data_IF_489667222719
#
_entry.id   IF_489667222719
#
_cell.length_a   1.000
_cell.length_b   1.000
_cell.length_c   1.000
_cell.angle_alpha   90.00
_cell.angle_beta   90.00
_cell.angle_gamma   90.00
#
_symmetry.space_group_name_H-M   'P 1'
#
loop_
_entity.id
_entity.type
_entity.pdbx_description
1 polymer ?
#
# COMPACT_ATOMS: atom_id res chain seq x y z
N UNK A 1 3.68 -0.05 19.75
CA UNK A 1 3.65 -0.47 17.90
C UNK A 1 3.10 0.61 17.22
N UNK A 2 4.32 1.45 16.73
CA UNK A 2 3.41 2.58 15.31
C UNK A 2 2.69 1.94 14.32
N UNK A 3 1.38 1.74 14.25
CA UNK A 3 0.80 1.20 13.19
C UNK A 3 0.97 2.55 12.59
N UNK A 4 1.65 2.03 11.36
CA UNK A 4 1.96 2.92 10.03
C UNK A 4 0.17 3.20 9.45
N UNK A 5 -0.16 4.28 9.45
CA UNK A 5 -1.30 4.64 8.97
C UNK A 5 -1.28 4.98 7.32
N UNK A 6 -1.03 3.54 6.50
CA UNK A 6 -1.21 3.89 5.10
C UNK A 6 -2.39 5.13 4.66
N UNK A 7 -3.47 5.03 5.40
CA UNK A 7 -4.58 5.55 5.09
C UNK A 7 -3.86 7.55 4.79
N UNK A 8 -3.49 7.84 5.11
CA UNK A 8 -3.01 9.05 4.64
C UNK A 8 -2.10 9.10 3.52
N UNK A 9 -1.34 8.00 2.87
CA UNK A 9 -0.72 8.39 1.76
C UNK A 9 -1.50 8.42 0.73
N UNK A 10 -0.73 7.90 -0.58
CA UNK A 10 -1.68 8.15 -1.88
C UNK A 10 -1.26 7.25 -2.37
N UNK A 11 -2.18 6.85 -3.69
CA UNK A 11 -1.99 5.79 -4.60
C UNK A 11 -0.49 5.96 -4.71
N UNK A 12 0.04 6.53 -5.71
CA UNK A 12 1.16 6.33 -5.89
C UNK A 12 2.05 6.03 -4.88
N UNK A 13 2.29 7.06 -3.68
CA UNK A 13 2.93 6.09 -2.76
C UNK A 13 2.95 5.15 -2.02
N UNK A 14 1.60 4.42 -2.07
CA UNK A 14 1.34 2.85 -1.46
C UNK A 14 2.46 2.31 -2.50
N UNK A 15 1.89 2.48 -3.76
CA UNK A 15 2.01 1.70 -4.96
C UNK A 15 3.96 1.48 -4.93
N UNK A 16 4.36 2.62 -4.28
CA UNK A 16 5.64 2.71 -4.34
C UNK A 16 6.33 1.51 -2.58
N UNK A 17 5.62 1.84 -1.71
CA UNK A 17 5.87 1.01 -0.74
C UNK A 17 5.61 -0.12 -1.22
N UNK A 18 4.86 -1.20 -1.72
CA UNK A 18 4.44 -2.00 -2.04
C UNK A 18 5.70 -2.99 -3.32
N UNK A 19 6.16 -1.51 -4.08
CA UNK A 19 7.05 -2.16 -4.89
C UNK A 19 8.54 -2.32 -3.89
N UNK A 20 8.84 -1.26 -3.43
CA UNK A 20 10.02 -1.03 -2.36
C UNK A 20 9.88 -2.62 -1.56
N UNK A 21 8.43 -3.00 -0.65
CA UNK A 21 8.54 -4.43 -0.52
C UNK A 21 8.32 -5.68 -1.21
N UNK A 22 8.48 -5.34 -2.68
CA UNK A 22 8.58 -6.49 -3.85
C UNK A 22 7.03 -7.13 -3.15
N UNK A 23 6.05 -6.60 -3.40
CA UNK A 23 4.86 -6.88 -3.03
C UNK A 23 4.26 -6.54 -4.40
N UNK A 24 3.57 -8.02 -5.25
CA UNK A 24 2.75 -8.09 -6.00
C UNK A 24 1.39 -7.09 -6.08
N UNK A 25 0.80 -6.12 -6.93
CA UNK A 25 -0.33 -5.73 -6.40
C UNK A 25 -1.38 -5.24 -7.90
N UNK A 26 -2.79 -5.57 -8.09
CA UNK A 26 -2.78 -5.39 -9.20
C UNK A 26 -3.15 -4.22 -9.67
N UNK A 27 -3.08 -4.05 -11.27
CA UNK A 27 -2.56 -3.14 -12.05
C UNK A 27 -4.17 -1.77 -12.08
N UNK A 28 -5.38 -2.91 -11.30
CA UNK A 28 -6.46 -1.76 -11.22
C UNK A 28 -6.62 -1.94 -9.43
N UNK A 29 -5.62 -2.60 -8.62
CA UNK A 29 -6.17 -1.94 -7.16
C UNK A 29 -6.28 -1.04 -6.91
N UNK A 30 -7.57 -0.90 -5.95
CA UNK A 30 -8.39 0.59 -5.43
C UNK A 30 -6.52 0.94 -4.10
N UNK A 31 -7.08 2.04 -3.78
CA UNK A 31 -6.19 2.65 -2.24
C UNK A 31 -6.22 1.64 -1.36
N UNK A 32 -7.41 1.42 -1.27
CA UNK A 32 -7.72 0.31 0.15
C UNK A 32 -7.02 -1.31 0.12
N UNK A 33 -7.51 -1.46 -0.97
CA UNK A 33 -6.54 -2.98 -1.32
C UNK A 33 -4.82 -2.95 -1.33
N UNK A 34 -4.30 -1.87 -1.76
CA UNK A 34 -2.67 -1.20 -1.64
C UNK A 34 -2.87 -1.47 -0.20
N UNK A 35 -3.20 -0.63 0.68
CA UNK A 35 -3.57 -0.26 1.82
C UNK A 35 -3.19 -1.53 3.10
N UNK A 36 -4.35 -2.69 2.22
CA UNK A 36 -4.84 -4.07 2.99
C UNK A 36 -3.53 -4.84 3.11
N UNK A 37 -2.92 -5.00 1.71
CA UNK A 37 -1.54 -5.08 1.60
C UNK A 37 -0.51 -4.90 2.36
N UNK A 38 0.00 -3.51 2.34
CA UNK A 38 0.55 -2.87 3.46
C UNK A 38 0.39 -3.06 5.23
N UNK A 39 -0.96 -3.45 5.17
CA UNK A 39 -0.83 -3.39 7.24
C UNK A 39 -1.61 -5.15 7.04
N UNK A 40 -1.47 -5.72 6.30
CA UNK A 40 -0.83 -7.37 6.01
C UNK A 40 0.01 -8.20 7.44
#
# INVERSE_FOLDING_TARGET
MATVDYSSLTVPELKALLDERAIDYASNAKKQDLIDLLEG
#
